data_IF_963780206251
#
_entry.id   IF_963780206251
#
_cell.length_a   1.000
_cell.length_b   1.000
_cell.length_c   1.000
_cell.angle_alpha   90.00
_cell.angle_beta   90.00
_cell.angle_gamma   90.00
#
_symmetry.space_group_name_H-M   'P 1'
#
loop_
_entity.id
_entity.type
_entity.pdbx_description
1 polymer ?
#
# COMPACT_ATOMS: atom_id res chain seq x y z
N UNK A 1 1.59 10.05 10.35
CA UNK A 1 0.43 9.11 10.32
C UNK A 1 -0.60 9.01 11.15
N UNK A 2 -2.03 9.72 10.07
CA UNK A 2 -3.22 9.90 10.39
C UNK A 2 -3.90 8.15 10.51
N UNK A 3 -5.01 7.93 11.69
CA UNK A 3 -5.32 6.97 11.99
C UNK A 3 -6.86 6.61 12.00
N UNK A 4 -7.46 6.11 12.03
CA UNK A 4 -8.97 5.88 12.43
C UNK A 4 -9.00 5.19 13.83
N UNK A 5 -10.65 5.29 14.25
CA UNK A 5 -10.79 4.53 15.63
C UNK A 5 -10.33 2.91 15.50
N UNK A 6 -10.74 2.80 14.11
CA UNK A 6 -10.57 0.90 14.27
C UNK A 6 -9.17 0.63 14.15
N UNK A 7 -8.53 2.28 13.68
CA UNK A 7 -6.98 1.44 13.83
C UNK A 7 -6.18 1.52 15.12
N UNK A 8 -7.10 2.61 15.93
CA UNK A 8 -6.21 3.05 17.26
C UNK A 8 -6.00 1.28 17.98
N UNK A 9 -7.87 1.10 17.80
CA UNK A 9 -7.91 -0.56 18.51
C UNK A 9 -7.17 -1.50 18.08
N UNK A 10 -7.10 -2.01 16.73
CA UNK A 10 -6.34 -2.91 16.47
C UNK A 10 -4.67 -3.05 16.76
N UNK A 11 -4.27 -1.67 16.50
CA UNK A 11 -2.76 -1.48 17.17
C UNK A 11 -2.28 -1.10 18.53
N UNK A 12 -3.42 -1.61 19.54
CA UNK A 12 -3.08 -1.63 20.70
C UNK A 12 -2.74 -2.68 21.72
N UNK A 13 -3.08 -3.84 20.80
CA UNK A 13 -3.45 -5.70 20.68
C UNK A 13 -1.92 -5.42 20.04
N UNK A 14 -0.80 -6.07 21.05
CA UNK A 14 0.42 -6.75 20.48
C UNK A 14 1.11 -8.14 21.16
N UNK A 15 1.10 -8.76 20.73
CA UNK A 15 1.53 -10.25 21.09
C UNK A 15 3.19 -10.31 20.44
N UNK A 16 3.80 -10.79 21.47
CA UNK A 16 5.62 -10.66 21.21
C UNK A 16 5.38 -12.38 21.01
N UNK A 17 4.75 -12.79 19.45
CA UNK A 17 5.80 -14.14 18.96
C UNK A 17 6.59 -13.36 17.99
N UNK A 18 7.40 -14.54 18.00
CA UNK A 18 8.66 -14.96 16.92
C UNK A 18 7.79 -15.31 15.87
N UNK A 19 8.00 -14.79 15.13
CA UNK A 19 7.82 -15.38 13.31
C UNK A 19 9.16 -15.93 12.23
N UNK A 20 9.31 -16.69 11.54
CA UNK A 20 9.96 -16.37 10.31
C UNK A 20 9.44 -16.44 9.33
N UNK A 21 10.06 -15.24 8.31
CA UNK A 21 9.74 -15.33 7.22
C UNK A 21 10.28 -15.57 6.17
N UNK A 22 10.21 -16.14 5.01
CA UNK A 22 11.16 -16.10 3.84
C UNK A 22 11.73 -14.95 3.52
N UNK A 23 13.46 -14.95 3.37
CA UNK A 23 13.86 -13.85 3.58
C UNK A 23 13.52 -13.10 2.35
N UNK A 24 13.92 -13.80 0.79
CA UNK A 24 13.86 -13.17 -0.18
C UNK A 24 12.62 -12.72 -0.64
N UNK A 25 11.66 -13.51 -0.20
CA UNK A 25 10.21 -12.91 -0.28
C UNK A 25 10.23 -11.49 0.41
N UNK A 26 10.57 -11.47 1.98
CA UNK A 26 10.70 -10.27 2.55
C UNK A 26 11.26 -9.23 2.11
N UNK A 27 12.37 -9.10 1.45
CA UNK A 27 13.12 -8.25 0.18
C UNK A 27 12.48 -7.71 -0.39
N UNK A 28 11.87 -8.73 -1.04
CA UNK A 28 11.23 -8.29 -2.41
C UNK A 28 9.93 -7.56 -2.41
N UNK A 29 9.31 -7.27 -0.89
CA UNK A 29 8.45 -6.44 -0.49
C UNK A 29 8.81 -5.80 0.31
N UNK A 30 9.71 -5.66 1.17
CA UNK A 30 10.56 -4.41 1.51
C UNK A 30 11.10 -3.39 0.75
N UNK A 31 12.20 -3.59 -0.53
CA UNK A 31 12.54 -3.16 -1.68
C UNK A 31 12.31 -3.57 -2.98
N UNK A 32 11.08 -3.44 -3.44
CA UNK A 32 10.27 -3.04 -4.30
C UNK A 32 10.84 -2.42 -5.49
N UNK A 33 10.76 -2.72 -6.92
CA UNK A 33 10.92 -1.85 -7.98
C UNK A 33 10.00 -0.68 -8.04
N UNK A 34 10.26 0.56 -7.97
CA UNK A 34 9.11 1.63 -8.44
C UNK A 34 8.92 2.07 -9.79
N UNK A 35 8.42 1.62 -10.99
CA UNK A 35 8.27 1.77 -12.30
C UNK A 35 7.65 3.26 -13.02
N UNK A 36 8.20 4.11 -13.65
CA UNK A 36 7.94 4.66 -13.95
C UNK A 36 7.41 4.08 -15.52
N UNK A 37 5.29 4.28 -15.66
CA UNK A 37 4.89 3.86 -16.81
C UNK A 37 3.67 4.79 -17.04
N UNK A 38 3.76 5.81 -18.18
CA UNK A 38 2.63 6.76 -18.72
C UNK A 38 2.13 7.63 -17.21
N UNK A 39 3.09 8.34 -16.84
CA UNK A 39 3.14 9.15 -15.79
C UNK A 39 2.33 8.62 -14.32
N UNK A 40 2.63 7.04 -14.17
CA UNK A 40 1.86 6.15 -13.50
C UNK A 40 3.75 5.79 -12.74
N UNK A 41 3.25 5.64 -11.42
CA UNK A 41 4.73 5.05 -10.82
C UNK A 41 3.79 3.84 -10.11
N UNK A 42 4.23 2.34 -10.73
CA UNK A 42 3.88 1.27 -10.39
C UNK A 42 4.81 0.41 -9.26
N UNK A 43 3.71 -0.09 -8.71
CA UNK A 43 4.80 -1.06 -7.93
C UNK A 43 4.89 -2.85 -9.16
N UNK A 44 6.34 -2.91 -8.72
CA UNK A 44 7.14 -4.39 -9.12
C UNK A 44 7.60 -4.92 -8.11
N UNK A 45 6.86 -6.10 -7.49
CA UNK A 45 7.56 -6.83 -6.84
C UNK A 45 7.59 -7.93 -7.51
N UNK A 46 8.56 -8.91 -7.24
CA UNK A 46 8.89 -10.21 -7.89
C UNK A 46 9.21 -9.81 -9.19
N UNK A 47 8.91 -9.42 -10.27
CA UNK A 47 8.90 -9.00 -11.59
C UNK A 47 7.23 -9.31 -12.11
N UNK A 48 5.97 -9.19 -11.36
CA UNK A 48 4.89 -9.58 -10.83
C UNK A 48 4.14 -8.72 -12.14
N UNK A 49 4.87 -7.14 -12.11
CA UNK A 49 4.05 -6.42 -12.79
C UNK A 49 3.90 -6.43 -14.40
N UNK A 50 3.06 -6.64 -15.03
CA UNK A 50 2.64 -6.59 -16.69
C UNK A 50 1.18 -5.46 -16.75
N UNK A 51 1.93 -5.05 -17.96
CA UNK A 51 1.31 -3.60 -18.57
C UNK A 51 1.35 -3.94 -19.74
N UNK A 52 0.32 -3.75 -20.07
CA UNK A 52 0.25 -4.34 -22.08
C UNK A 52 0.16 -2.54 -22.53
N UNK A 53 0.65 -2.30 -23.50
CA UNK A 53 0.94 -1.08 -24.82
C UNK A 53 1.63 -0.23 -23.92
N UNK A 54 2.11 1.26 -24.56
CA UNK A 54 2.54 2.12 -24.17
C UNK A 54 2.09 3.15 -23.06
N UNK A 55 0.49 3.19 -23.39
CA UNK A 55 -0.04 4.45 -22.70
C UNK A 55 -1.05 3.96 -21.78
N UNK A 56 -2.06 4.49 -20.68
CA UNK A 56 -2.87 4.28 -20.01
C UNK A 56 -3.91 5.03 -20.92
N UNK A 57 -5.25 4.19 -20.89
CA UNK A 57 -6.32 4.09 -21.79
C UNK A 57 -7.53 3.74 -20.71
N UNK A 58 -8.29 5.03 -20.76
CA UNK A 58 -9.59 5.16 -19.59
C UNK A 58 -10.52 4.45 -19.78
N UNK A 59 -11.20 3.76 -18.64
CA UNK A 59 -12.34 2.65 -18.95
C UNK A 59 -13.42 3.07 -17.95
N UNK A 60 -14.23 2.17 -18.08
CA UNK A 60 -15.74 2.40 -17.75
C UNK A 60 -15.36 1.81 -15.77
N UNK A 61 -14.03 1.15 -15.95
CA UNK A 61 -13.60 0.53 -14.34
C UNK A 61 -12.50 1.42 -13.88
N UNK A 62 -11.82 1.92 -14.74
CA UNK A 62 -10.46 2.82 -14.28
C UNK A 62 -10.37 4.40 -15.46
N UNK A 63 -11.16 4.96 -14.66
CA UNK A 63 -11.10 6.51 -15.18
C UNK A 63 -9.93 7.27 -15.22
N UNK A 64 -8.82 7.29 -14.51
CA UNK A 64 -7.81 7.92 -14.57
C UNK A 64 -6.92 7.27 -13.39
N UNK A 65 -5.12 7.89 -13.78
CA UNK A 65 -4.27 7.55 -13.52
C UNK A 65 -4.11 7.18 -11.26
N UNK A 66 -4.71 7.91 -10.70
CA UNK A 66 -4.86 7.51 -9.41
C UNK A 66 -5.69 6.30 -9.65
N UNK A 67 -6.82 5.61 -10.09
CA UNK A 67 -7.57 4.97 -9.73
C UNK A 67 -6.66 3.39 -10.11
N UNK A 68 -5.80 3.87 -11.38
CA UNK A 68 -4.85 2.74 -11.71
C UNK A 68 -3.55 2.37 -10.59
N UNK A 69 -3.55 3.41 -10.51
CA UNK A 69 -1.93 3.64 -9.74
C UNK A 69 -2.14 2.29 -8.07
N UNK A 70 -3.61 3.37 -7.54
CA UNK A 70 -4.75 2.58 -6.46
C UNK A 70 -4.87 1.06 -6.61
N UNK A 71 -4.78 0.85 -8.01
CA UNK A 71 -5.00 -0.51 -8.03
C UNK A 71 -4.27 -1.55 -8.28
N UNK A 72 -3.59 -1.24 -8.80
CA UNK A 72 -1.81 -2.17 -9.40
C UNK A 72 -1.04 -1.90 -8.34
N UNK A 73 -1.21 -1.17 -7.37
CA UNK A 73 0.01 -0.80 -5.87
C UNK A 73 -0.82 -1.62 -4.96
N UNK A 74 -1.48 -2.06 -5.06
CA UNK A 74 -2.33 -2.42 -3.55
C UNK A 74 -1.74 -3.82 -3.70
N UNK A 75 -1.32 -4.27 -2.71
CA UNK A 75 -1.00 -5.88 -2.12
C UNK A 75 -1.33 -6.37 -0.74
N UNK A 76 -1.80 -7.39 -0.57
CA UNK A 76 -2.72 -7.83 0.44
C UNK A 76 -0.93 -9.10 0.81
N UNK A 77 -0.75 -8.84 2.28
CA UNK A 77 0.92 -9.33 2.56
C UNK A 77 0.54 -10.54 2.62
N UNK A 78 -0.95 -11.35 2.96
CA UNK A 78 -0.88 -12.40 3.03
C UNK A 78 -0.41 -13.74 1.87
N UNK A 79 -0.58 -12.64 0.68
CA UNK A 79 -0.65 -12.88 -0.76
C UNK A 79 1.15 -13.84 -0.52
N UNK A 80 1.89 -12.70 0.29
CA UNK A 80 3.45 -13.18 0.15
C UNK A 80 4.05 -14.46 1.55
N UNK A 81 2.87 -13.77 2.61
CA UNK A 81 3.50 -14.44 3.88
C UNK A 81 1.82 -15.13 4.22
N UNK A 82 1.28 -16.48 3.91
CA UNK A 82 0.41 -16.97 4.29
C UNK A 82 0.01 -16.82 5.85
N UNK A 83 1.56 -16.84 6.51
CA UNK A 83 1.55 -17.45 8.03
C UNK A 83 1.12 -16.05 8.57
N UNK A 84 0.54 -14.90 7.87
CA UNK A 84 -0.29 -14.17 8.76
C UNK A 84 -1.38 -14.15 8.51
N UNK A 85 -1.98 -15.45 8.32
CA UNK A 85 -3.06 -15.88 8.47
C UNK A 85 -3.35 -15.91 10.27
N UNK A 86 -2.36 -16.82 10.86
CA UNK A 86 -2.47 -17.26 11.81
C UNK A 86 -2.21 -16.17 12.76
N UNK A 87 -1.19 -15.04 12.74
CA UNK A 87 -0.96 -13.64 13.38
C UNK A 87 -1.40 -12.50 12.54
N UNK A 88 -2.56 -12.16 12.30
CA UNK A 88 -2.72 -11.16 11.90
C UNK A 88 -2.51 -9.77 12.56
N UNK A 89 -2.43 -9.66 13.62
CA UNK A 89 -1.60 -8.51 14.37
C UNK A 89 0.07 -8.24 13.94
N UNK A 90 0.31 -9.18 13.57
CA UNK A 90 2.05 -9.68 13.17
C UNK A 90 2.32 -8.56 11.71
N UNK A 91 0.72 -8.89 11.20
CA UNK A 91 0.95 -8.59 9.51
C UNK A 91 0.67 -7.10 9.75
N UNK A 92 -0.21 -6.60 10.15
CA UNK A 92 0.20 -4.80 10.61
C UNK A 92 1.28 -4.22 11.22
N UNK A 93 2.38 -4.88 11.68
CA UNK A 93 3.34 -4.52 12.34
C UNK A 93 4.15 -4.57 10.97
N UNK A 94 4.63 -5.52 10.13
CA UNK A 94 5.11 -5.72 8.82
C UNK A 94 4.81 -4.75 8.19
N UNK A 95 3.51 -4.46 8.02
CA UNK A 95 3.12 -3.65 6.77
C UNK A 95 3.19 -1.88 7.29
N UNK A 96 2.92 -1.75 8.27
CA UNK A 96 3.80 -0.27 8.84
C UNK A 96 5.43 -0.11 8.34
N UNK A 97 6.05 -1.36 9.08
CA UNK A 97 7.54 -1.15 8.15
C UNK A 97 7.66 -1.11 7.22
N UNK A 98 7.02 -2.19 6.14
CA UNK A 98 7.19 -1.53 5.09
C UNK A 98 6.85 -0.24 4.19
N UNK A 99 5.71 0.09 4.92
CA UNK A 99 4.97 0.96 4.05
C UNK A 99 5.84 2.51 4.53
N UNK A 100 6.43 2.46 5.80
CA UNK A 100 7.99 3.34 5.90
C UNK A 100 9.09 3.08 5.42
N UNK A 101 9.39 2.09 4.62
CA UNK A 101 10.79 1.77 3.85
C UNK A 101 10.41 2.49 2.01
N UNK A 102 9.35 1.89 1.93
CA UNK A 102 8.25 2.79 0.89
C UNK A 102 8.24 4.07 0.50
N UNK A 103 7.99 4.95 1.57
CA UNK A 103 7.70 6.45 1.83
C UNK A 103 9.55 6.75 1.53
N UNK A 104 10.53 5.98 2.08
CA UNK A 104 11.87 6.54 1.94
C UNK A 104 12.37 6.47 0.64
N UNK A 105 11.61 4.96 0.18
CA UNK A 105 12.27 4.82 -1.34
C UNK A 105 11.97 5.68 -2.77
N UNK A 106 10.38 6.39 -2.32
CA UNK A 106 9.74 6.75 -3.25
C UNK A 106 9.90 8.57 -3.21
N UNK A 107 10.24 9.17 -1.92
CA UNK A 107 11.14 10.15 -1.61
C UNK A 107 12.36 10.15 -2.50
N UNK A 108 12.80 9.49 -2.23
CA UNK A 108 14.06 9.11 -2.75
C UNK A 108 13.91 9.46 -4.34
N UNK A 109 13.61 8.59 -5.13
CA UNK A 109 13.22 7.99 -6.70
C UNK A 109 12.08 9.25 -7.45
N UNK A 110 11.48 9.90 -6.23
CA UNK A 110 10.72 10.44 -7.55
C UNK A 110 10.07 11.60 -6.34
N UNK A 111 11.27 13.09 -6.01
CA UNK A 111 11.13 13.87 -4.90
C UNK A 111 10.71 15.19 -5.53
N UNK A 112 9.93 14.79 -6.75
CA UNK A 112 8.78 16.54 -6.99
C UNK A 112 7.92 15.63 -6.94
N UNK A 113 7.13 14.31 -6.83
CA UNK A 113 5.91 13.77 -6.63
C UNK A 113 5.22 13.80 -5.20
N UNK A 114 3.97 13.85 -4.96
CA UNK A 114 3.48 13.48 -3.75
C UNK A 114 2.75 12.23 -3.68
N UNK A 115 2.98 11.70 -2.33
CA UNK A 115 2.11 10.31 -2.49
C UNK A 115 1.32 10.34 -1.11
N UNK A 116 0.13 9.40 -1.47
CA UNK A 116 -0.23 8.83 -0.41
C UNK A 116 -0.58 7.42 -0.41
N UNK A 117 0.22 7.25 1.36
CA UNK A 117 0.33 5.88 1.32
C UNK A 117 -0.94 5.11 2.33
N UNK A 118 -1.00 4.26 1.91
CA UNK A 118 -2.45 3.22 3.23
C UNK A 118 -1.54 1.97 3.64
N UNK A 119 -2.12 1.86 4.78
CA UNK A 119 -2.30 0.69 5.66
C UNK A 119 -3.68 0.53 6.03
N UNK A 120 -4.35 -0.74 5.24
CA UNK A 120 -5.45 -1.14 5.28
C UNK A 120 -5.94 -2.49 6.13
N UNK A 121 -6.69 -2.39 7.44
CA UNK A 121 -6.38 -4.15 8.04
C UNK A 121 -8.05 -4.30 7.87
N UNK A 122 -8.63 -5.82 8.15
CA UNK A 122 -9.52 -5.84 7.92
C UNK A 122 -9.93 -7.51 8.27
N UNK A 123 -10.93 -8.36 8.21
CA UNK A 123 -11.11 -9.91 8.38
C UNK A 123 -9.88 -10.46 7.45
N UNK A 124 -9.58 -10.11 6.31
CA UNK A 124 -8.88 -10.33 5.15
C UNK A 124 -7.41 -10.19 5.31
N UNK A 125 -7.16 -9.34 6.73
CA UNK A 125 -5.72 -8.83 7.33
C UNK A 125 -5.14 -7.61 6.81
N UNK A 126 -3.78 -7.59 6.52
CA UNK A 126 -3.26 -6.01 6.42
C UNK A 126 -3.03 -6.12 4.87
N UNK A 127 -3.30 -5.18 3.89
CA UNK A 127 -3.24 -4.64 2.95
C UNK A 127 -2.29 -3.24 3.26
N UNK A 128 -0.94 -3.19 2.37
CA UNK A 128 -0.52 -2.02 1.78
C UNK A 128 -1.42 -1.37 0.69
N UNK A 129 -0.77 0.27 0.39
CA UNK A 129 -1.57 0.64 -0.92
C UNK A 129 -0.70 1.38 -0.91
N UNK A 130 -0.51 2.17 -2.38
CA UNK A 130 0.26 3.71 -2.66
C UNK A 130 -0.72 4.47 -3.69
N UNK A 131 -0.61 5.86 -3.90
CA UNK A 131 -0.65 6.44 -5.07
C UNK A 131 0.03 7.96 -5.66
N UNK A 132 -0.37 7.90 -6.38
CA UNK A 132 0.21 9.75 -6.65
C UNK A 132 -0.66 10.35 -6.71
N UNK A 133 -0.47 11.93 -5.56
CA UNK A 133 -1.36 13.05 -6.22
C UNK A 133 -1.52 13.51 -6.54
N UNK A 134 -2.95 13.90 -7.80
CA UNK A 134 -2.48 14.59 -9.05
C UNK A 134 -3.37 15.61 -8.71
N UNK A 135 -3.00 16.62 -9.35
CA UNK A 135 -4.35 17.97 -9.29
C UNK A 135 -5.30 18.15 -9.60
N UNK A 136 -5.57 17.09 -10.51
CA UNK A 136 -7.23 17.38 -11.38
C UNK A 136 -7.30 15.75 -11.66
N UNK A 137 -7.06 15.26 -10.68
CA UNK A 137 -7.66 13.64 -10.40
C UNK A 137 -8.20 13.43 -9.08
N UNK A 138 -9.31 12.88 -8.92
CA UNK A 138 -9.71 12.71 -7.46
C UNK A 138 -8.99 11.82 -6.55
N UNK A 139 -9.17 12.29 -5.67
CA UNK A 139 -8.74 11.30 -4.31
C UNK A 139 -9.08 9.76 -4.41
N UNK A 140 -7.89 9.08 -4.35
CA UNK A 140 -8.75 7.55 -4.54
C UNK A 140 -9.53 7.24 -3.01
N UNK A 141 -8.44 7.46 -1.78
CA UNK A 141 -9.60 8.02 -0.29
C UNK A 141 -9.15 9.11 0.13
N UNK A 142 -10.66 9.80 0.22
CA UNK A 142 -10.84 10.94 1.57
C UNK A 142 -10.78 10.62 2.45
N UNK A 143 -9.10 11.29 2.84
CA UNK A 143 -8.61 11.49 4.08
C UNK A 143 -9.80 12.52 5.13
N UNK A 144 -10.73 13.27 4.86
CA UNK A 144 -10.99 14.81 5.16
C UNK A 144 -11.73 13.96 6.38
N UNK A 145 -12.53 12.85 6.28
CA UNK A 145 -12.97 11.98 7.26
C UNK A 145 -12.71 10.63 7.02
N UNK A 146 -11.72 9.81 7.69
CA UNK A 146 -11.41 8.84 8.19
C UNK A 146 -11.90 7.60 8.73
N UNK A 147 -13.10 8.47 9.48
CA UNK A 147 -14.13 7.23 10.34
C UNK A 147 -15.43 7.12 9.12
N UNK A 148 -15.52 7.16 8.18
CA UNK A 148 -16.69 7.11 7.38
C UNK A 148 -16.83 5.77 7.10
N UNK A 149 -15.19 4.97 6.80
CA UNK A 149 -14.72 3.78 6.62
C UNK A 149 -14.59 2.70 7.70
N UNK A 150 -15.30 1.37 7.28
CA UNK A 150 -15.12 0.61 8.25
C UNK A 150 -14.18 -0.52 9.04
N UNK A 151 -12.84 0.06 7.37
CA UNK A 151 -11.60 -0.50 7.81
C UNK A 151 -11.04 0.17 8.93
N UNK A 152 -9.80 -0.60 9.30
CA UNK A 152 -8.84 0.11 10.20
C UNK A 152 -8.07 0.36 9.09
N UNK A 153 -7.89 2.05 9.15
CA UNK A 153 -6.94 2.75 8.22
C UNK A 153 -5.69 3.67 8.68
N UNK A 154 -4.11 3.45 8.20
CA UNK A 154 -3.63 4.34 8.48
C UNK A 154 -3.11 4.78 7.17
N UNK A 155 -3.20 6.19 7.44
CA UNK A 155 -3.25 6.99 6.37
C UNK A 155 -1.32 7.90 6.81
N UNK A 156 -1.01 8.35 4.91
CA UNK A 156 0.16 9.28 5.42
C UNK A 156 0.16 9.77 4.07
N UNK A 157 -0.07 11.09 3.63
CA UNK A 157 1.12 11.67 2.48
C UNK A 157 1.78 11.78 2.99
N UNK A 158 2.85 11.95 1.49
CA UNK A 158 4.13 12.79 1.41
C UNK A 158 5.23 13.08 0.07
#
# INVERSE_FOLDING_TARGET
MEMNTAMKEVWAFQEDNQMKLDMDVMLSVLYPEFVLWDRCILLNISNSLSIDGEQFIPSNTIEDRTQLEAFMNHIHLIDFFPEFEDIPNKSLQFGVSVIEIWEQQLKKQYPMEKFKLIVSYDEFGCTLRFYTLRKNEEVWLDTADLEKYSEALLVKEI
#
